data_IF_371478968208
#
_entry.id   IF_371478968208
#
_cell.length_a   1.000
_cell.length_b   1.000
_cell.length_c   1.000
_cell.angle_alpha   90.00
_cell.angle_beta   90.00
_cell.angle_gamma   90.00
#
_symmetry.space_group_name_H-M   'P 1'
#
loop_
_entity.id
_entity.type
_entity.pdbx_description
1 polymer ?
#
# COMPACT_ATOMS: atom_id res chain seq x y z
N UNK A 1 41.88 -10.13 -82.70
CA UNK A 1 42.50 -11.68 -82.54
C UNK A 1 42.76 -11.36 -80.93
N UNK A 2 41.87 -11.93 -79.86
CA UNK A 2 41.78 -12.13 -78.33
C UNK A 2 41.94 -13.15 -77.89
N UNK A 3 43.21 -13.38 -77.03
CA UNK A 3 43.89 -14.40 -76.37
C UNK A 3 43.01 -14.20 -75.27
N UNK A 4 42.33 -15.53 -74.93
CA UNK A 4 41.54 -15.54 -73.23
C UNK A 4 42.35 -16.35 -72.62
N UNK A 5 42.97 -15.74 -71.46
CA UNK A 5 43.86 -16.69 -70.48
C UNK A 5 43.20 -17.23 -69.51
N UNK A 6 42.91 -18.51 -69.49
CA UNK A 6 42.19 -19.29 -68.21
C UNK A 6 43.16 -19.14 -67.11
N UNK A 7 42.54 -18.74 -66.05
CA UNK A 7 43.61 -18.85 -64.81
C UNK A 7 42.68 -20.43 -64.19
N UNK A 8 43.92 -21.40 -64.04
CA UNK A 8 43.67 -22.32 -63.05
C UNK A 8 43.65 -21.90 -61.58
N UNK A 9 42.57 -22.19 -60.80
CA UNK A 9 42.83 -22.16 -59.39
C UNK A 9 42.63 -23.91 -59.10
N UNK A 10 44.20 -23.72 -58.36
CA UNK A 10 44.45 -25.05 -57.80
C UNK A 10 43.46 -24.97 -56.20
N UNK A 11 43.03 -26.18 -56.34
CA UNK A 11 42.01 -26.42 -54.77
C UNK A 11 43.51 -27.25 -53.91
N UNK A 12 43.89 -26.42 -53.03
CA UNK A 12 45.00 -27.30 -51.64
C UNK A 12 43.59 -28.05 -51.15
N UNK A 13 43.41 -29.25 -51.18
CA UNK A 13 43.17 -30.34 -50.06
C UNK A 13 44.25 -30.03 -48.86
N UNK A 14 43.78 -29.18 -48.00
CA UNK A 14 44.13 -29.44 -46.48
C UNK A 14 43.37 -30.87 -45.58
N UNK A 15 43.36 -31.77 -45.93
CA UNK A 15 43.66 -33.17 -44.55
C UNK A 15 43.58 -33.09 -43.21
N UNK A 16 42.39 -32.06 -42.76
CA UNK A 16 41.99 -32.08 -41.62
C UNK A 16 41.96 -33.47 -40.73
N UNK A 17 43.06 -33.75 -39.80
CA UNK A 17 43.06 -34.90 -39.32
C UNK A 17 42.46 -34.62 -37.83
N UNK A 18 40.77 -35.55 -37.83
CA UNK A 18 40.05 -35.21 -36.86
C UNK A 18 40.58 -36.39 -35.67
N UNK A 19 41.43 -35.77 -34.85
CA UNK A 19 41.55 -36.38 -33.45
C UNK A 19 40.28 -36.43 -32.41
N UNK A 20 39.61 -37.67 -32.23
CA UNK A 20 38.19 -37.29 -31.19
C UNK A 20 38.80 -36.88 -29.77
N UNK A 21 38.32 -35.48 -30.15
CA UNK A 21 38.70 -34.73 -28.59
C UNK A 21 37.86 -35.50 -27.82
N UNK A 22 37.65 -35.77 -27.14
CA UNK A 22 36.84 -36.57 -25.91
C UNK A 22 36.66 -35.45 -24.68
N UNK A 23 35.96 -34.70 -25.24
CA UNK A 23 35.72 -33.12 -24.31
C UNK A 23 33.94 -33.98 -23.95
N UNK A 24 34.02 -34.47 -22.82
CA UNK A 24 33.28 -34.38 -22.14
C UNK A 24 32.53 -33.15 -21.69
N UNK A 25 31.62 -33.06 -22.43
CA UNK A 25 30.96 -31.58 -22.01
C UNK A 25 30.38 -31.99 -20.68
N UNK A 26 31.19 -31.48 -19.66
CA UNK A 26 30.36 -31.73 -18.26
C UNK A 26 29.18 -31.13 -18.41
N UNK A 27 27.78 -31.28 -18.62
CA UNK A 27 26.76 -30.54 -18.72
C UNK A 27 26.68 -30.15 -16.98
N UNK A 28 26.43 -28.53 -17.17
CA UNK A 28 26.20 -28.09 -16.11
C UNK A 28 25.06 -28.92 -14.90
N UNK A 29 25.99 -29.48 -14.11
CA UNK A 29 24.76 -30.29 -13.16
C UNK A 29 23.57 -29.18 -13.12
N UNK A 30 22.47 -29.55 -13.31
CA UNK A 30 21.14 -28.28 -12.65
C UNK A 30 21.00 -29.10 -11.65
N UNK A 31 21.73 -28.16 -10.13
CA UNK A 31 21.15 -28.28 -9.00
C UNK A 31 20.00 -27.39 -9.07
N UNK A 32 19.34 -28.85 -9.14
CA UNK A 32 17.48 -28.03 -9.53
C UNK A 32 17.11 -26.58 -8.59
N UNK A 33 16.26 -26.25 -9.74
CA UNK A 33 16.13 -24.78 -9.86
C UNK A 33 15.33 -24.41 -8.38
N UNK A 34 16.52 -23.79 -7.54
CA UNK A 34 15.87 -23.42 -5.86
C UNK A 34 14.61 -22.44 -6.52
N UNK A 35 13.13 -22.90 -6.28
CA UNK A 35 12.46 -22.13 -6.21
C UNK A 35 12.92 -21.31 -5.08
N UNK A 36 13.14 -20.08 -5.99
CA UNK A 36 12.49 -18.78 -5.42
C UNK A 36 11.43 -18.60 -4.44
N UNK A 37 11.66 -18.89 -3.31
CA UNK A 37 10.74 -18.70 -2.54
C UNK A 37 11.37 -17.32 -1.86
N UNK A 38 10.04 -16.00 -2.03
CA UNK A 38 10.38 -14.94 -1.74
C UNK A 38 10.00 -14.78 -0.46
N UNK A 39 10.61 -13.87 0.69
CA UNK A 39 10.69 -14.01 1.66
C UNK A 39 9.35 -13.93 2.26
N UNK A 40 9.12 -14.51 3.31
CA UNK A 40 7.59 -14.64 3.97
C UNK A 40 7.21 -12.99 3.75
N UNK A 41 5.98 -12.67 3.37
CA UNK A 41 5.18 -11.55 3.89
C UNK A 41 4.35 -11.92 4.24
N UNK A 42 3.56 -10.65 5.00
CA UNK A 42 2.64 -10.47 6.64
C UNK A 42 2.11 -9.32 6.42
N UNK A 43 0.93 -9.46 6.90
CA UNK A 43 0.04 -8.56 6.75
C UNK A 43 -0.61 -8.70 8.16
N UNK A 44 -0.57 -7.69 9.15
CA UNK A 44 -1.55 -7.63 9.90
C UNK A 44 -2.88 -8.14 10.46
N UNK A 45 -4.16 -8.94 10.93
CA UNK A 45 -4.92 -8.78 11.45
C UNK A 45 -5.54 -8.19 12.77
N UNK A 46 -7.12 -7.57 12.04
CA UNK A 46 -7.80 -7.10 12.64
C UNK A 46 -8.93 -7.86 13.36
N UNK A 47 -9.40 -7.60 14.35
CA UNK A 47 -10.48 -8.72 14.83
C UNK A 47 -12.01 -8.30 14.86
N UNK A 48 -12.12 -6.68 13.98
CA UNK A 48 -12.92 -5.63 13.94
C UNK A 48 -13.96 -5.96 15.41
N UNK A 49 -13.60 -6.02 16.95
CA UNK A 49 -13.88 -5.64 18.24
C UNK A 49 -12.90 -4.54 18.18
N UNK A 50 -11.63 -4.05 19.31
CA UNK A 50 -10.53 -3.59 19.93
C UNK A 50 -9.20 -3.28 19.42
N UNK A 51 -8.76 -4.13 18.13
CA UNK A 51 -7.99 -3.79 17.77
C UNK A 51 -7.10 -2.85 17.08
N UNK A 52 -6.06 -1.97 17.63
CA UNK A 52 -5.66 -0.56 17.11
C UNK A 52 -4.50 -0.49 16.90
N UNK A 53 -3.78 -0.22 16.49
CA UNK A 53 -2.45 0.32 16.10
C UNK A 53 -1.98 2.12 16.50
N UNK A 54 -0.94 2.51 17.53
CA UNK A 54 -1.53 3.72 17.31
C UNK A 54 0.49 3.89 16.87
N UNK A 55 0.09 4.95 15.95
CA UNK A 55 1.99 5.58 15.13
C UNK A 55 1.80 6.96 16.16
N UNK A 56 1.00 7.26 17.40
CA UNK A 56 1.33 9.11 18.08
C UNK A 56 0.76 9.98 16.98
N UNK A 57 1.00 10.92 17.54
CA UNK A 57 0.99 12.10 17.40
C UNK A 57 2.21 12.80 16.17
N UNK A 58 2.16 12.39 14.98
CA UNK A 58 2.80 13.15 14.22
C UNK A 58 2.73 14.30 13.77
N UNK A 59 3.72 15.63 14.37
CA UNK A 59 3.37 16.97 14.28
C UNK A 59 3.14 17.39 12.60
N UNK A 60 3.80 16.66 11.56
CA UNK A 60 3.62 17.24 10.24
C UNK A 60 2.26 16.21 9.58
N UNK A 61 1.49 15.94 10.32
CA UNK A 61 0.10 15.50 9.67
C UNK A 61 -1.00 16.12 11.08
N UNK A 62 -0.50 17.24 11.50
CA UNK A 62 -1.80 17.95 12.50
C UNK A 62 -2.40 18.89 11.41
N UNK A 63 -1.65 19.25 10.28
CA UNK A 63 -2.98 20.12 9.51
C UNK A 63 -1.62 20.45 8.28
N UNK A 64 -2.04 18.79 7.18
CA UNK A 64 -0.91 19.01 6.17
C UNK A 64 -2.05 19.72 4.70
N UNK A 65 -1.03 20.30 4.37
CA UNK A 65 -1.11 21.07 3.29
C UNK A 65 -1.22 20.41 1.90
N UNK A 66 -0.82 19.32 2.26
CA UNK A 66 -0.55 17.83 1.01
C UNK A 66 -0.95 16.70 1.88
N UNK A 67 -1.18 15.63 1.63
CA UNK A 67 -0.60 14.74 1.76
C UNK A 67 -1.18 13.04 0.70
N UNK A 68 -0.49 11.82 0.64
CA UNK A 68 -0.73 10.91 0.43
C UNK A 68 -0.87 9.81 1.54
N UNK A 69 -1.94 8.86 1.24
CA UNK A 69 -1.95 7.86 2.32
C UNK A 69 -2.45 6.22 1.55
N UNK A 70 -1.39 5.56 1.68
CA UNK A 70 -1.75 4.43 0.64
C UNK A 70 -1.59 2.78 1.41
N UNK A 71 -2.33 2.07 1.78
CA UNK A 71 -2.57 1.08 2.01
C UNK A 71 -2.33 -0.24 1.38
N UNK A 72 -2.81 -1.68 1.30
CA UNK A 72 -3.34 -2.73 1.18
C UNK A 72 -4.03 -3.15 2.54
N UNK A 73 -5.30 -3.52 1.65
CA UNK A 73 -6.09 -4.36 2.86
C UNK A 73 -7.23 -5.41 2.10
N UNK A 74 -7.28 -5.78 2.83
CA UNK A 74 -8.81 -7.37 2.90
C UNK A 74 -9.66 -7.23 3.51
N UNK A 75 -10.65 -7.30 3.42
CA UNK A 75 -11.37 -6.89 4.57
C UNK A 75 -12.19 -8.29 4.68
N UNK A 76 -12.62 -8.65 5.41
CA UNK A 76 -13.07 -10.07 5.88
C UNK A 76 -14.53 -10.24 6.35
N UNK A 77 -14.96 -9.27 7.14
CA UNK A 77 -16.36 -9.37 7.52
C UNK A 77 -16.79 -7.50 7.36
N UNK A 78 -17.94 -7.30 6.79
CA UNK A 78 -18.18 -5.59 7.08
C UNK A 78 -19.30 -5.71 8.24
N UNK A 79 -18.84 -4.56 9.14
CA UNK A 79 -19.13 -4.26 9.96
C UNK A 79 -19.94 -2.84 10.01
N UNK A 80 -20.81 -2.41 9.01
CA UNK A 80 -21.07 -1.27 8.85
C UNK A 80 -22.66 -1.55 9.26
N UNK A 81 -23.16 -0.69 9.99
CA UNK A 81 -24.42 -0.34 10.61
C UNK A 81 -24.61 -0.82 12.56
N UNK A 82 -22.96 -1.16 12.58
CA UNK A 82 -22.72 -0.56 14.28
C UNK A 82 -23.06 0.80 14.29
N UNK A 83 -24.04 1.28 14.70
CA UNK A 83 -24.17 2.17 16.08
C UNK A 83 -23.19 3.67 15.41
N UNK A 84 -22.12 3.61 14.59
CA UNK A 84 -21.36 4.88 14.55
C UNK A 84 -22.28 6.05 13.76
N UNK A 85 -22.99 7.30 13.94
CA UNK A 85 -23.07 8.85 14.16
C UNK A 85 -23.20 8.41 12.46
N UNK A 86 -24.21 8.50 11.54
CA UNK A 86 -24.32 8.85 9.94
C UNK A 86 -23.96 9.90 9.95
N UNK A 87 -23.87 10.95 10.42
CA UNK A 87 -23.53 12.46 10.10
C UNK A 87 -22.10 12.66 9.86
N UNK A 88 -21.08 12.01 11.29
CA UNK A 88 -19.71 12.43 11.29
C UNK A 88 -18.88 11.17 11.50
N UNK A 89 -18.14 10.27 10.29
CA UNK A 89 -17.17 9.51 9.99
C UNK A 89 -17.29 8.55 9.45
N UNK A 90 -16.73 7.69 9.39
CA UNK A 90 -16.55 6.32 8.55
C UNK A 90 -17.11 5.01 9.43
N UNK A 91 -17.20 3.91 8.82
CA UNK A 91 -17.52 3.03 9.42
C UNK A 91 -15.80 1.43 9.08
N UNK A 92 -15.71 0.92 9.65
CA UNK A 92 -14.72 0.05 9.27
C UNK A 92 -13.09 0.75 9.10
N UNK A 93 -13.06 1.66 9.95
CA UNK A 93 -11.67 2.21 10.14
C UNK A 93 -10.30 1.44 9.84
N UNK A 94 -10.21 1.86 8.39
CA UNK A 94 -8.48 1.07 8.12
C UNK A 94 -7.33 2.08 8.58
N UNK A 95 -7.64 3.54 8.83
CA UNK A 95 -6.97 4.40 8.82
C UNK A 95 -7.49 6.04 9.43
N UNK A 96 -6.45 6.15 10.39
CA UNK A 96 -7.47 7.21 10.99
C UNK A 96 -6.50 8.97 11.23
N UNK A 97 -6.74 10.10 11.74
CA UNK A 97 -5.24 10.88 12.00
C UNK A 97 -6.29 12.32 13.08
N UNK A 98 -6.92 11.60 14.31
CA UNK A 98 -7.86 12.04 15.38
C UNK A 98 -8.49 11.54 16.11
N UNK A 99 -8.64 12.51 17.02
CA UNK A 99 -9.61 11.55 18.47
C UNK A 99 -9.86 12.03 19.07
N UNK A 100 -10.83 13.16 18.60
CA UNK A 100 -11.87 13.61 19.26
C UNK A 100 -12.87 14.44 18.19
N UNK A 101 -13.98 15.17 17.92
CA UNK A 101 -14.86 15.10 17.00
C UNK A 101 -14.75 16.61 16.58
N UNK A 102 -13.18 17.22 17.40
CA UNK A 102 -13.09 18.85 17.13
C UNK A 102 -11.65 18.41 16.74
N UNK A 103 -10.84 17.18 16.63
CA UNK A 103 -9.43 17.27 16.19
C UNK A 103 -8.88 16.69 15.59
N UNK A 104 -9.99 15.44 14.78
CA UNK A 104 -9.67 14.74 13.47
C UNK A 104 -9.10 15.61 12.49
N UNK A 105 -8.87 14.84 11.26
CA UNK A 105 -8.46 15.66 9.93
C UNK A 105 -9.01 14.47 9.22
N UNK A 106 -8.76 13.39 9.20
CA UNK A 106 -8.49 11.98 8.01
C UNK A 106 -9.30 11.27 8.74
N UNK A 107 -9.99 10.72 8.38
CA UNK A 107 -10.91 8.40 8.48
C UNK A 107 -10.74 8.25 7.44
N UNK A 108 -10.57 6.95 6.69
CA UNK A 108 -10.96 6.39 5.59
C UNK A 108 -10.84 4.91 6.52
N UNK A 109 -12.31 4.57 5.73
CA UNK A 109 -13.16 3.19 5.83
C UNK A 109 -13.93 2.61 4.92
N UNK A 110 -14.44 1.58 5.06
CA UNK A 110 -15.98 1.39 4.13
C UNK A 110 -17.15 1.09 4.53
N UNK A 111 -17.88 1.32 3.91
CA UNK A 111 -19.46 1.06 4.08
C UNK A 111 -20.39 0.27 3.25
N UNK A 112 -20.19 -1.16 3.05
CA UNK A 112 -20.84 -2.07 2.23
C UNK A 112 -19.61 -2.40 0.93
N UNK A 113 -20.14 -1.94 0.24
CA UNK A 113 -19.60 -1.86 -1.05
C UNK A 113 -18.03 -0.68 -1.05
N UNK A 114 -18.91 0.31 -0.21
CA UNK A 114 -18.33 1.58 -0.46
C UNK A 114 -17.07 1.82 0.00
N UNK A 115 -15.87 2.64 -0.73
CA UNK A 115 -15.33 3.46 0.01
C UNK A 115 -15.68 4.91 0.81
N UNK A 116 -15.30 4.96 1.84
CA UNK A 116 -15.35 6.03 2.66
C UNK A 116 -14.07 6.48 3.11
N UNK A 117 -14.63 8.36 2.82
CA UNK A 117 -13.16 9.41 3.69
C UNK A 117 -13.99 10.81 3.59
N UNK A 118 -13.61 10.83 5.49
CA UNK A 118 -14.46 11.73 6.45
C UNK A 118 -12.82 12.84 6.41
N UNK A 119 -13.40 13.96 6.17
CA UNK A 119 -12.16 14.98 6.26
C UNK A 119 -13.28 16.05 6.90
N UNK A 120 -12.26 16.20 7.83
CA UNK A 120 -12.75 17.88 8.92
C UNK A 120 -11.73 19.30 8.17
N UNK A 121 -12.41 19.90 8.02
CA UNK A 121 -11.71 21.19 7.75
C UNK A 121 -12.54 22.56 7.94
N UNK A 122 -11.59 23.32 8.02
CA UNK A 122 -12.04 24.71 8.64
C UNK A 122 -13.51 25.32 7.73
N UNK A 123 -13.76 24.92 7.14
CA UNK A 123 -14.82 24.86 5.86
C UNK A 123 -16.28 24.32 6.49
N UNK A 124 -15.83 23.54 7.16
CA UNK A 124 -16.95 22.23 7.43
C UNK A 124 -17.01 20.36 7.45
N UNK A 125 -17.02 19.68 7.88
CA UNK A 125 -17.48 18.38 8.01
C UNK A 125 -17.55 17.63 6.56
N UNK A 126 -16.97 16.68 5.83
CA UNK A 126 -17.32 15.84 4.91
C UNK A 126 -17.12 14.51 4.92
N UNK A 127 -18.24 13.79 4.32
CA UNK A 127 -17.96 12.07 4.01
C UNK A 127 -18.11 12.31 2.83
N UNK A 128 -17.33 11.84 1.98
CA UNK A 128 -16.89 11.61 0.82
C UNK A 128 -16.79 9.36 0.14
N UNK A 129 -17.99 9.23 -0.64
CA UNK A 129 -18.26 8.14 -0.57
C UNK A 129 -18.06 8.08 -1.67
N UNK A 130 -17.49 6.13 -2.21
CA UNK A 130 -17.52 5.87 -3.68
C UNK A 130 -17.61 4.52 -3.39
N UNK A 131 -19.00 4.35 -4.28
CA UNK A 131 -19.06 2.75 -4.74
C UNK A 131 -18.32 2.55 -5.52
N UNK A 132 -17.28 1.52 -5.15
CA UNK A 132 -16.32 0.79 -5.76
C UNK A 132 -16.39 -0.77 -5.93
N UNK A 133 -17.69 -1.17 -5.47
CA UNK A 133 -17.93 -2.81 -5.31
C UNK A 133 -17.09 -3.74 -3.99
N UNK A 134 -16.09 -2.54 -3.47
CA UNK A 134 -15.65 -3.36 -2.32
C UNK A 134 -16.89 -4.87 -1.78
N UNK A 135 -15.55 -5.75 -1.95
CA UNK A 135 -15.73 -7.46 -1.88
C UNK A 135 -14.81 -7.88 -0.79
N UNK A 136 -15.55 -8.55 0.31
CA UNK A 136 -14.65 -9.61 1.47
C UNK A 136 -14.30 -10.58 0.97
N UNK A 137 -12.93 -10.49 1.91
CA UNK A 137 -11.82 -11.64 1.17
C UNK A 137 -11.05 -11.42 -0.09
N UNK A 138 -11.17 -9.98 -0.50
CA UNK A 138 -10.10 -9.47 -1.51
C UNK A 138 -9.59 -8.34 -1.32
N UNK A 139 -8.26 -8.63 -1.62
CA UNK A 139 -7.01 -7.82 -1.56
C UNK A 139 -7.24 -6.37 -2.43
N UNK A 140 -7.16 -5.30 -1.69
CA UNK A 140 -7.68 -4.01 -2.99
C UNK A 140 -6.09 -3.15 -2.33
N UNK A 141 -5.54 -2.18 -3.31
CA UNK A 141 -4.75 -1.53 -3.21
C UNK A 141 -5.31 0.09 -3.33
N UNK A 142 -5.22 0.74 -1.32
CA UNK A 142 -6.08 1.73 -1.96
C UNK A 142 -4.84 3.00 -1.64
N UNK A 143 -5.28 4.23 -1.84
CA UNK A 143 -4.46 5.25 -2.21
C UNK A 143 -5.55 6.55 -1.98
N UNK A 144 -5.01 7.59 -0.81
CA UNK A 144 -6.11 8.67 -0.83
C UNK A 144 -4.70 10.12 -0.93
N UNK A 145 -5.12 10.74 -1.85
CA UNK A 145 -4.01 12.43 -1.88
C UNK A 145 -4.96 13.29 -1.69
N UNK A 146 -4.65 14.23 -0.74
CA UNK A 146 -4.89 15.25 -0.69
C UNK A 146 -4.33 17.06 -1.31
N UNK A 147 -4.65 17.67 -2.04
CA UNK A 147 -3.94 18.78 -2.48
C UNK A 147 -4.62 20.07 -2.31
N UNK A 148 -4.36 20.79 -1.33
CA UNK A 148 -5.17 22.12 -0.57
C UNK A 148 -5.37 22.95 -1.79
N UNK A 149 -4.01 23.25 -2.47
CA UNK A 149 -4.40 24.03 -3.60
C UNK A 149 -5.16 23.67 -5.04
N UNK A 150 -5.81 22.60 -4.86
CA UNK A 150 -6.30 22.14 -6.45
C UNK A 150 -7.70 22.12 -6.07
N UNK A 151 -8.70 22.14 -7.27
CA UNK A 151 -10.36 22.15 -7.11
C UNK A 151 -10.23 20.94 -6.61
N UNK A 152 -9.95 19.94 -7.35
CA UNK A 152 -10.12 18.34 -6.62
C UNK A 152 -9.31 18.22 -5.90
N UNK A 153 -9.66 18.75 -4.88
CA UNK A 153 -8.29 18.54 -3.49
C UNK A 153 -8.66 16.65 -3.36
N UNK A 154 -9.30 15.70 -3.31
CA UNK A 154 -9.17 15.19 -2.81
C UNK A 154 -9.11 13.81 -3.59
N UNK A 155 -8.41 13.19 -3.96
CA UNK A 155 -8.34 12.23 -5.30
C UNK A 155 -8.32 10.43 -4.53
N UNK A 156 -9.47 9.81 -5.03
CA UNK A 156 -8.73 8.20 -4.93
C UNK A 156 -8.67 7.03 -5.88
N UNK A 157 -7.59 6.46 -5.52
CA UNK A 157 -7.16 5.52 -5.86
C UNK A 157 -7.52 4.30 -5.50
N UNK A 158 -7.94 2.93 -6.67
CA UNK A 158 -7.82 1.74 -6.22
C UNK A 158 -7.18 0.75 -7.18
N UNK A 159 -6.27 -0.10 -6.54
CA UNK A 159 -5.52 -0.49 -7.38
C UNK A 159 -4.60 -0.03 -8.60
N UNK A 160 -4.59 1.30 -8.09
CA UNK A 160 -3.33 2.00 -8.55
C UNK A 160 -3.89 3.28 -10.03
N UNK A 161 -5.35 2.56 -10.24
CA UNK A 161 -5.86 3.46 -11.15
C UNK A 161 -6.57 4.61 -10.17
N UNK A 162 -7.13 5.91 -10.52
CA UNK A 162 -7.65 6.82 -10.16
C UNK A 162 -9.01 6.54 -10.79
N UNK A 163 -10.00 6.51 -9.40
CA UNK A 163 -11.32 6.00 -9.65
C UNK A 163 -12.68 7.43 -9.53
N UNK A 164 -12.19 7.92 -8.54
CA UNK A 164 -12.97 9.31 -8.23
C UNK A 164 -12.59 10.68 -7.71
N UNK A 165 -12.94 11.71 -8.21
CA UNK A 165 -11.74 12.76 -7.62
C UNK A 165 -13.11 13.97 -7.10
N UNK A 166 -12.93 14.78 -5.99
CA UNK A 166 -13.95 15.36 -5.34
C UNK A 166 -13.37 16.84 -5.18
N UNK A 167 -14.25 17.84 -5.84
CA UNK A 167 -13.86 19.12 -5.66
C UNK A 167 -14.81 20.19 -4.73
N UNK A 168 -14.36 19.59 -3.20
CA UNK A 168 -15.10 20.67 -1.91
C UNK A 168 -14.80 21.83 -1.58
N UNK A 169 -13.85 22.56 -2.28
CA UNK A 169 -13.29 23.89 -1.99
C UNK A 169 -13.17 23.68 -0.04
N UNK A 170 -12.62 22.68 0.15
CA UNK A 170 -11.95 22.84 1.58
C UNK A 170 -11.57 23.38 2.10
N UNK A 171 -10.06 23.82 1.32
CA UNK A 171 -9.18 25.00 1.53
C UNK A 171 -8.48 23.71 2.95
N UNK A 172 -8.35 24.50 4.02
CA UNK A 172 -7.32 23.93 5.43
C UNK A 172 -7.72 22.60 5.80
N UNK A 173 -7.35 21.57 6.33
CA UNK A 173 -7.91 21.04 7.20
C UNK A 173 -7.87 21.23 8.75
N UNK A 174 -8.49 21.06 9.47
CA UNK A 174 -8.56 20.78 10.53
C UNK A 174 -7.17 20.71 11.32
N UNK A 175 -7.16 20.94 12.98
CA UNK A 175 -5.60 21.12 13.48
C UNK A 175 -6.01 19.62 14.54
N UNK A 176 -5.44 18.51 14.21
CA UNK A 176 -5.74 17.36 15.17
C UNK A 176 -3.84 17.46 15.93
N UNK A 177 -3.81 18.18 17.00
CA UNK A 177 -2.73 18.35 17.63
C UNK A 177 -3.04 17.56 18.64
N UNK A 178 -2.36 16.79 19.05
CA UNK A 178 -2.64 15.76 20.48
C UNK A 178 -3.01 14.41 19.79
N UNK A 179 -3.74 14.49 18.63
CA UNK A 179 -4.55 13.34 18.28
C UNK A 179 -3.07 12.13 17.47
N UNK A 180 -3.44 10.97 17.79
CA UNK A 180 -2.31 10.03 17.14
C UNK A 180 -3.16 9.58 15.70
N UNK A 181 -1.98 9.24 14.84
CA UNK A 181 -2.55 8.26 13.83
C UNK A 181 -2.38 6.84 14.51
N UNK A 182 -3.42 6.30 13.51
CA UNK A 182 -4.45 5.13 14.09
C UNK A 182 -4.54 4.40 12.84
N UNK A 183 -4.51 3.26 13.20
CA UNK A 183 -4.73 2.13 12.32
C UNK A 183 -5.92 0.48 12.76
N UNK A 184 -6.38 0.62 11.65
CA UNK A 184 -7.73 -0.70 12.37
C UNK A 184 -8.87 -0.01 13.12
N UNK A 185 -8.38 1.10 14.05
CA UNK A 185 -9.74 1.55 14.20
C UNK A 185 -9.03 3.38 14.90
N UNK A 186 -10.08 3.85 15.08
CA UNK A 186 -9.78 4.99 15.51
C UNK A 186 -10.38 5.48 17.43
N UNK A 187 -9.37 5.94 17.97
CA UNK A 187 -9.31 6.33 19.41
C UNK A 187 -10.26 7.24 20.54
N UNK A 188 -10.87 7.70 19.18
CA UNK A 188 -12.41 8.10 20.02
C UNK A 188 -13.87 7.98 19.77
N UNK A 189 -14.02 6.98 18.54
CA UNK A 189 -15.10 6.17 18.76
C UNK A 189 -14.44 4.58 18.26
N UNK A 190 -15.69 3.63 18.33
CA UNK A 190 -15.51 2.63 17.95
C UNK A 190 -15.58 2.10 16.65
N UNK A 191 -15.21 2.42 15.50
CA UNK A 191 -15.92 1.46 14.49
C UNK A 191 -14.54 0.73 13.59
N UNK A 192 -14.50 -0.40 14.35
CA UNK A 192 -13.34 -1.04 14.18
C UNK A 192 -12.90 -2.18 12.79
N UNK A 193 -11.79 -2.23 12.26
CA UNK A 193 -11.92 -2.62 11.17
C UNK A 193 -11.89 -4.66 10.92
N UNK A 194 -12.49 -5.14 10.26
CA UNK A 194 -12.30 -6.76 10.56
C UNK A 194 -12.02 -7.15 9.19
N UNK A 195 -10.06 -7.59 9.34
CA UNK A 195 -9.44 -8.31 7.85
C UNK A 195 -8.02 -8.10 8.33
N UNK A 196 -7.38 -7.95 7.26
CA UNK A 196 -5.77 -7.72 7.25
C UNK A 196 -5.27 -6.49 6.86
N UNK A 197 -4.43 -5.78 7.08
CA UNK A 197 -3.76 -4.20 6.57
C UNK A 197 -2.62 -4.76 6.51
N UNK A 198 -1.85 -3.80 5.47
CA UNK A 198 -0.79 -4.24 4.87
C UNK A 198 0.17 -2.68 4.25
N UNK A 199 1.36 -2.76 4.64
CA UNK A 199 1.99 -1.68 4.11
C UNK A 199 1.70 -0.11 4.09
N UNK A 200 1.55 -0.07 5.07
CA UNK A 200 0.49 1.66 5.05
C UNK A 200 1.87 2.61 5.19
N UNK A 201 1.74 3.54 4.37
CA UNK A 201 2.56 4.54 4.06
C UNK A 201 1.93 5.90 3.95
N UNK A 202 2.43 7.08 4.63
CA UNK A 202 1.94 7.96 4.38
C UNK A 202 3.25 9.14 3.99
N UNK A 203 2.80 9.88 3.29
CA UNK A 203 3.44 11.39 2.68
C UNK A 203 3.07 12.48 2.62
N UNK A 204 4.05 13.89 3.16
CA UNK A 204 3.52 14.80 3.39
C UNK A 204 3.23 15.62 1.76
N UNK A 205 3.09 15.08 1.30
CA UNK A 205 3.30 15.25 -0.61
C UNK A 205 2.14 14.57 -0.91
N UNK A 206 1.88 15.47 -2.45
CA UNK A 206 0.47 14.49 -3.35
C UNK A 206 1.73 13.44 -4.26
N UNK A 207 1.19 12.35 -4.23
CA UNK A 207 1.74 11.26 -5.22
C UNK A 207 1.18 11.42 -6.38
N UNK A 208 1.50 11.29 -7.37
CA UNK A 208 1.41 11.64 -9.34
C UNK A 208 0.65 10.35 -9.12
N UNK A 209 -0.48 10.16 -10.23
CA UNK A 209 -1.02 9.27 -10.33
C UNK A 209 0.11 7.63 -11.20
N UNK A 210 0.75 8.52 -11.85
CA UNK A 210 2.10 7.59 -12.14
C UNK A 210 3.28 6.94 -11.23
N UNK A 211 3.30 7.69 -9.78
CA UNK A 211 3.82 7.13 -8.71
C UNK A 211 3.38 5.75 -8.36
N UNK A 212 1.61 6.26 -7.72
CA UNK A 212 1.13 5.62 -7.36
C UNK A 212 0.56 3.92 -8.10
N UNK A 213 0.53 4.10 -9.38
CA UNK A 213 0.52 3.27 -10.37
C UNK A 213 1.73 2.76 -9.80
N UNK A 214 3.10 2.93 -10.06
CA UNK A 214 4.05 2.17 -10.08
C UNK A 214 4.21 1.95 -8.75
N UNK A 215 3.80 2.25 -7.35
CA UNK A 215 3.79 1.78 -6.43
C UNK A 215 2.79 0.25 -6.23
N UNK A 216 1.70 0.53 -6.85
CA UNK A 216 0.55 -1.00 -6.82
C UNK A 216 1.43 -1.91 -7.71
N UNK A 217 2.00 -1.60 -9.00
CA UNK A 217 2.86 -2.76 -9.28
C UNK A 217 1.99 -3.39 -9.99
N UNK A 218 0.96 -3.46 -10.35
CA UNK A 218 -0.10 -4.39 -11.20
C UNK A 218 -0.49 -5.86 -9.91
N UNK A 219 -0.58 -5.37 -9.07
CA UNK A 219 -0.87 -5.97 -7.54
C UNK A 219 -0.04 -6.22 -6.92
N UNK A 220 1.53 -6.59 -7.73
CA UNK A 220 2.22 -6.86 -6.80
C UNK A 220 3.19 -6.01 -5.63
N UNK A 221 2.63 -4.86 -5.75
CA UNK A 221 2.96 -3.28 -4.92
C UNK A 221 4.85 -3.45 -5.60
N UNK A 222 5.60 -2.76 -4.51
CA UNK A 222 7.05 -2.55 -4.64
C UNK A 222 7.59 -3.09 -3.81
N UNK A 223 7.62 -3.75 -2.76
CA UNK A 223 7.81 -4.10 -2.15
C UNK A 223 8.36 -3.09 -0.79
N UNK A 224 9.25 -2.00 -1.14
CA UNK A 224 9.46 -0.98 -0.35
C UNK A 224 9.48 0.18 -0.79
N UNK A 225 8.97 1.29 -0.29
CA UNK A 225 8.47 2.29 -0.90
C UNK A 225 9.86 3.48 -0.58
N UNK A 226 10.72 3.00 0.61
CA UNK A 226 11.73 3.67 0.57
C UNK A 226 12.78 3.87 0.28
N UNK A 227 12.67 2.89 -1.21
CA UNK A 227 14.35 3.13 -2.37
C UNK A 227 13.83 3.99 -3.18
N UNK A 228 12.53 4.28 -3.32
CA UNK A 228 12.16 4.92 -4.88
C UNK A 228 11.37 6.17 -4.42
N UNK A 229 10.75 5.90 -3.21
CA UNK A 229 9.53 7.19 -3.00
C UNK A 229 9.57 7.33 -1.43
N UNK A 230 11.18 7.91 -0.97
CA UNK A 230 11.18 8.77 0.68
C UNK A 230 11.32 9.90 0.64
N UNK A 231 11.03 10.53 -0.66
CA UNK A 231 10.68 12.21 -0.28
C UNK A 231 9.49 12.39 0.28
N UNK A 232 9.81 13.61 1.26
CA UNK A 232 8.40 13.20 2.21
C UNK A 232 7.44 12.37 3.01
N UNK A 233 7.83 10.76 2.73
CA UNK A 233 7.94 9.70 3.51
C UNK A 233 7.72 10.26 5.29
N UNK A 234 6.57 10.51 5.57
CA UNK A 234 6.48 10.34 6.93
C UNK A 234 6.17 8.84 7.63
N UNK A 235 5.31 8.35 7.61
CA UNK A 235 5.31 6.92 8.03
C UNK A 235 5.62 5.90 7.04
N UNK A 236 5.84 4.74 8.00
CA UNK A 236 5.63 3.18 6.85
C UNK A 236 6.00 2.20 7.70
N UNK A 237 4.60 1.73 7.98
CA UNK A 237 4.52 0.07 8.60
C UNK A 237 4.27 -0.78 7.64
N UNK A 238 5.34 -1.88 7.40
CA UNK A 238 5.03 -3.16 6.78
C UNK A 238 4.13 -4.04 7.35
N UNK A 239 4.22 -4.15 8.15
CA UNK A 239 3.73 -5.23 9.18
C UNK A 239 4.47 -6.67 9.11
N UNK A 240 5.53 -6.83 8.48
CA UNK A 240 6.75 -7.81 8.44
C UNK A 240 6.97 -8.23 9.43
N UNK A 241 6.25 -8.51 10.96
CA UNK A 241 6.09 -9.48 12.16
C UNK A 241 6.90 -8.00 13.07
N UNK A 242 6.43 -7.06 12.62
CA UNK A 242 6.43 -5.56 14.09
C UNK A 242 5.72 -4.70 13.13
N UNK A 243 5.78 -3.52 14.01
CA UNK A 243 5.34 -2.44 14.10
C UNK A 243 6.29 -1.13 13.63
N UNK A 244 7.87 -1.46 13.03
CA UNK A 244 8.58 -0.77 12.97
C UNK A 244 7.68 0.67 11.90
N UNK A 245 8.07 1.51 12.20
CA UNK A 245 8.52 2.58 11.14
C UNK A 245 9.50 2.40 10.30
N UNK A 246 9.42 2.20 9.11
CA UNK A 246 10.95 2.04 8.08
C UNK A 246 11.17 3.38 7.49
N UNK A 247 10.19 4.58 6.97
CA UNK A 247 10.28 5.93 6.42
C UNK A 247 11.82 6.46 7.15
N UNK A 248 12.21 5.86 8.66
CA UNK A 248 13.52 6.75 9.27
C UNK A 248 13.39 8.14 10.37
N UNK A 249 11.40 8.35 10.91
CA UNK A 249 11.61 9.04 11.47
C UNK A 249 10.59 8.49 12.85
N UNK A 250 10.95 7.34 12.87
CA UNK A 250 10.60 6.52 14.43
C UNK A 250 9.31 7.12 14.85
N UNK A 251 8.39 6.50 14.02
CA UNK A 251 6.63 6.88 14.24
C UNK A 251 6.24 5.57 14.48
N UNK A 252 7.12 4.73 15.89
CA UNK A 252 6.93 2.73 15.33
C UNK A 252 5.36 3.03 16.21
N UNK A 253 4.72 1.99 15.34
CA UNK A 253 3.02 1.97 16.05
C UNK A 253 3.69 1.10 17.54
N UNK A 254 1.92 1.02 18.12
CA UNK A 254 2.04 0.67 19.36
C UNK A 254 0.84 -0.42 19.28
N UNK A 255 0.60 -1.53 19.21
CA UNK A 255 -0.57 -2.46 18.90
C UNK A 255 -1.61 -2.32 20.77
N UNK A 256 -2.70 -1.76 20.90
CA UNK A 256 -3.54 -2.33 21.67
C UNK A 256 -4.64 -3.02 21.66
N UNK A 257 -5.65 -3.66 22.04
CA UNK A 257 -6.08 -4.83 21.89
C UNK A 257 -6.48 -5.68 23.36
N UNK A 258 -7.90 -6.03 23.51
CA UNK A 258 -8.16 -6.49 24.17
C UNK A 258 -8.59 -8.14 24.20
N UNK A 259 -8.91 -8.48 22.78
CA UNK A 259 -9.34 -9.48 22.63
C UNK A 259 -9.12 -11.27 22.85
N UNK A 260 -9.60 -11.49 23.86
CA UNK A 260 -9.61 -12.56 24.64
C UNK A 260 -8.83 -13.79 24.78
N UNK A 261 -8.05 -13.59 23.80
CA UNK A 261 -6.69 -14.25 23.63
C UNK A 261 -5.42 -13.48 23.15
N UNK A 262 -5.31 -12.74 22.97
CA UNK A 262 -4.23 -12.11 21.93
C UNK A 262 -4.48 -9.91 22.19
N UNK A 263 -3.33 -9.85 23.61
CA UNK A 263 -3.04 -8.58 23.95
C UNK A 263 -1.69 -8.34 23.32
N UNK A 264 -1.67 -9.05 21.95
CA UNK A 264 -0.12 -8.63 20.92
C UNK A 264 -0.67 -9.02 19.61
N UNK A 265 0.06 -7.84 19.27
CA UNK A 265 0.03 -7.81 17.23
C UNK A 265 -0.29 -9.03 16.85
N UNK A 266 -1.24 -9.69 15.81
CA UNK A 266 -1.58 -10.90 14.88
C UNK A 266 -1.24 -10.36 13.68
N UNK A 267 -0.02 -11.19 13.15
CA UNK A 267 0.49 -11.23 11.45
C UNK A 267 0.39 -12.88 11.31
N UNK A 268 -0.43 -12.58 10.03
CA UNK A 268 -1.08 -13.96 8.83
C UNK A 268 -0.09 -13.66 8.22
N UNK A 269 1.04 -14.65 7.47
CA UNK A 269 1.18 -14.86 6.85
C UNK A 269 0.76 -14.94 4.76
N UNK A 270 1.11 -14.10 4.15
CA UNK A 270 0.41 -13.47 2.98
C UNK A 270 0.59 -13.73 1.63
N UNK A 271 2.43 -14.71 1.69
CA UNK A 271 2.64 -14.86 0.59
C UNK A 271 2.13 -15.25 -0.66
N UNK A 272 0.92 -16.55 0.10
CA UNK A 272 0.33 -17.03 -1.18
C UNK A 272 -0.81 -16.62 -1.81
N UNK A 273 -1.47 -15.18 -0.93
CA UNK A 273 -2.69 -14.43 -1.22
C UNK A 273 -2.39 -13.43 -1.65
N UNK A 274 -1.53 -12.63 -1.83
CA UNK A 274 -1.23 -11.86 -2.91
C UNK A 274 -1.33 -12.02 -4.25
N UNK A 275 -2.06 -11.27 -5.15
CA UNK A 275 -1.70 -11.58 -6.55
C UNK A 275 -0.55 -11.43 -6.70
N UNK A 276 0.16 -12.50 -7.03
CA UNK A 276 1.51 -12.78 -7.72
C UNK A 276 1.41 -13.12 -9.28
N UNK A 277 1.26 -11.71 -10.11
CA UNK A 277 1.50 -11.97 -11.52
C UNK A 277 2.77 -11.90 -11.68
#
# INVERSE_FOLDING_TARGET
MRFQVNKFYICSFSVFILWPINAQIALPTFHGVQKYHPPPNYAHSFDGEDDIISCGDITNLRRPEYFTVMFWFKRTEDNSGSSYDSNHGVNNIMYSKGSDPNNDNIEIGTDGSKVEIYLDSEAGDDRLEFNHGISDNTWYHLAVTYDQDQSDETTLYIDGSEVESWSDARGKLDKSTGSPVTIGDTDHISAPFTGLIDEVAVWTSVLTPSQISAIYNSGSGIGNVTTSYSDNLELYIKFEQDLNDDSGNSHNGTFSGSNGANSSATYVNITSDIPLN
#
